data_IF_656870179124
#
_entry.id   IF_656870179124
#
_cell.length_a   1.000
_cell.length_b   1.000
_cell.length_c   1.000
_cell.angle_alpha   90.00
_cell.angle_beta   90.00
_cell.angle_gamma   90.00
#
_symmetry.space_group_name_H-M   'P 1'
#
loop_
_entity.id
_entity.type
_entity.pdbx_description
1 polymer ?
#
# COMPACT_ATOMS: atom_id res chain seq x y z
N UNK A 1 24.10 -40.27 25.65
CA UNK A 1 23.05 -39.54 25.96
C UNK A 1 22.72 -38.60 24.27
N UNK A 2 22.49 -39.25 23.33
CA UNK A 2 22.02 -38.35 22.18
C UNK A 2 20.92 -37.09 22.41
N UNK A 3 21.85 -35.77 23.11
CA UNK A 3 20.54 -34.62 22.20
C UNK A 3 19.69 -34.39 21.48
N UNK A 4 18.73 -34.86 21.31
CA UNK A 4 17.79 -34.54 20.43
C UNK A 4 17.71 -32.76 19.98
N UNK A 5 18.53 -32.20 19.22
CA UNK A 5 17.95 -31.17 18.75
C UNK A 5 16.90 -30.56 18.14
N UNK A 6 15.83 -29.48 19.09
CA UNK A 6 14.70 -29.06 19.38
C UNK A 6 13.87 -28.54 17.63
N UNK A 7 13.26 -29.62 17.57
CA UNK A 7 12.86 -29.28 16.01
C UNK A 7 12.39 -27.44 15.67
N UNK A 8 12.27 -26.48 16.66
CA UNK A 8 12.02 -25.37 16.53
C UNK A 8 13.49 -24.14 16.27
N UNK A 9 14.52 -24.88 16.65
CA UNK A 9 16.06 -24.13 16.46
C UNK A 9 16.27 -24.00 14.35
N UNK A 10 15.36 -24.99 13.47
CA UNK A 10 15.94 -24.94 12.06
C UNK A 10 15.27 -23.71 11.54
N UNK A 11 14.45 -23.02 11.65
CA UNK A 11 13.47 -22.08 11.15
C UNK A 11 14.69 -21.24 10.10
N UNK A 12 15.24 -21.63 9.05
CA UNK A 12 16.27 -20.69 8.03
C UNK A 12 16.12 -19.57 8.35
N UNK A 13 17.54 -19.29 8.82
CA UNK A 13 17.30 -17.23 9.30
C UNK A 13 17.09 -16.68 7.95
N UNK A 14 16.50 -15.93 7.97
CA UNK A 14 16.69 -14.70 6.66
C UNK A 14 17.61 -14.36 6.06
N UNK A 15 17.52 -14.73 4.91
CA UNK A 15 18.56 -14.73 3.83
C UNK A 15 18.79 -13.35 3.06
N UNK A 16 19.82 -11.90 3.82
CA UNK A 16 19.96 -10.91 3.05
C UNK A 16 20.26 -11.13 1.54
N UNK A 17 20.66 -12.10 1.09
CA UNK A 17 20.69 -12.20 0.15
C UNK A 17 19.31 -12.08 -1.10
N UNK A 18 18.40 -12.24 0.16
CA UNK A 18 17.16 -11.55 -0.85
C UNK A 18 16.73 -10.38 -1.42
N UNK A 19 17.26 -9.11 -0.69
CA UNK A 19 17.67 -8.19 -1.03
C UNK A 19 17.92 -7.54 -2.42
N UNK A 20 19.14 -8.75 -2.53
CA UNK A 20 19.90 -8.49 -4.22
C UNK A 20 19.22 -9.24 -5.17
N UNK A 21 18.40 -10.03 -5.04
CA UNK A 21 17.60 -10.64 -5.81
C UNK A 21 17.34 -9.68 -6.98
N UNK A 22 17.18 -10.34 -8.43
CA UNK A 22 16.89 -9.71 -9.42
C UNK A 22 15.73 -10.32 -10.42
N UNK A 23 14.75 -9.19 -10.47
CA UNK A 23 13.34 -10.30 -11.02
C UNK A 23 13.48 -8.86 -12.79
N UNK A 24 14.30 -8.97 -13.94
CA UNK A 24 14.04 -8.03 -14.84
C UNK A 24 12.41 -8.52 -15.86
N UNK A 25 12.40 -9.96 -15.37
CA UNK A 25 11.04 -10.15 -16.38
C UNK A 25 9.59 -9.50 -15.14
N UNK A 26 9.68 -8.99 -14.35
CA UNK A 26 8.91 -8.78 -13.08
C UNK A 26 8.90 -7.05 -13.74
N UNK A 27 10.52 -6.46 -13.73
CA UNK A 27 9.90 -4.83 -14.19
C UNK A 27 9.59 -4.27 -15.43
N UNK A 28 10.06 -5.55 -16.55
CA UNK A 28 9.64 -5.41 -17.80
C UNK A 28 8.28 -5.43 -18.16
N UNK A 29 7.48 -6.56 -17.07
CA UNK A 29 5.92 -6.47 -16.91
C UNK A 29 5.34 -5.16 -16.54
N UNK A 30 5.84 -5.27 -15.16
CA UNK A 30 5.70 -3.75 -14.55
C UNK A 30 4.97 -2.03 -15.21
N UNK A 31 6.03 -2.48 -16.45
CA UNK A 31 6.09 -0.89 -16.99
C UNK A 31 5.53 -1.32 -18.37
N UNK A 32 5.35 -2.43 -19.25
CA UNK A 32 4.65 -2.83 -20.01
C UNK A 32 3.07 -2.62 -19.42
N UNK A 33 2.74 -3.20 -18.25
CA UNK A 33 1.30 -2.93 -18.44
C UNK A 33 0.86 -1.42 -17.25
N UNK A 34 1.71 -0.38 -17.63
CA UNK A 34 1.57 0.42 -17.00
C UNK A 34 1.47 0.83 -15.57
N UNK A 35 1.89 -0.16 -14.78
CA UNK A 35 2.17 -0.12 -13.06
C UNK A 35 2.74 1.17 -12.71
N UNK A 36 4.05 1.07 -13.27
CA UNK A 36 4.95 2.04 -13.30
C UNK A 36 5.52 2.53 -14.77
N UNK A 37 5.66 3.93 -14.48
CA UNK A 37 6.50 4.95 -15.65
C UNK A 37 7.48 4.43 -15.96
N UNK A 38 8.45 4.10 -15.80
CA UNK A 38 9.88 3.63 -15.96
C UNK A 38 10.37 2.27 -15.25
N UNK A 39 11.58 1.64 -16.03
CA UNK A 39 12.21 0.82 -14.63
C UNK A 39 12.74 0.70 -13.75
N UNK A 40 13.23 2.48 -13.77
CA UNK A 40 13.60 2.87 -12.12
C UNK A 40 12.76 2.99 -10.80
N UNK A 41 11.42 3.16 -11.41
CA UNK A 41 10.33 3.09 -10.70
C UNK A 41 9.93 1.61 -10.36
N UNK A 42 10.01 0.75 -10.96
CA UNK A 42 9.81 -0.33 -10.75
C UNK A 42 10.44 -1.46 -10.05
N UNK A 43 11.95 -1.15 -10.60
CA UNK A 43 12.92 -1.33 -9.50
C UNK A 43 13.00 -0.85 -7.72
N UNK A 44 12.78 0.66 -7.76
CA UNK A 44 12.61 1.02 -6.89
C UNK A 44 11.48 0.42 -5.72
N UNK A 45 10.28 0.26 -6.38
CA UNK A 45 9.24 -0.61 -6.06
C UNK A 45 9.38 -2.29 -5.43
N UNK A 46 9.97 -2.99 -6.37
CA UNK A 46 10.15 -4.09 -6.18
C UNK A 46 11.73 -4.27 -4.96
N UNK A 47 12.55 -3.22 -4.79
CA UNK A 47 13.27 -3.38 -3.65
C UNK A 47 12.72 -3.33 -2.30
N UNK A 48 11.45 -2.44 -2.51
CA UNK A 48 10.77 -2.09 -1.06
C UNK A 48 9.88 -3.23 -0.56
N UNK A 49 9.55 -4.15 -2.14
CA UNK A 49 8.92 -5.70 -1.87
C UNK A 49 9.51 -6.67 -1.00
N UNK A 50 10.95 -6.34 -1.45
CA UNK A 50 12.04 -7.66 -1.23
C UNK A 50 12.22 -6.77 0.68
N UNK A 51 12.76 -5.74 0.82
CA UNK A 51 12.90 -5.62 2.26
C UNK A 51 11.37 -5.71 3.43
N UNK A 52 10.59 -5.41 2.66
CA UNK A 52 9.34 -5.97 3.07
C UNK A 52 9.24 -7.02 3.59
N UNK A 53 9.40 -8.35 3.04
CA UNK A 53 9.33 -9.63 2.88
C UNK A 53 10.28 -10.11 4.25
N UNK A 54 11.91 -9.37 3.85
CA UNK A 54 12.68 -9.50 4.75
C UNK A 54 12.15 -8.83 6.13
N UNK A 55 11.98 -7.72 6.50
CA UNK A 55 11.59 -7.73 7.65
C UNK A 55 10.73 -7.95 8.34
N UNK A 56 9.64 -8.75 8.14
CA UNK A 56 8.49 -9.99 8.14
C UNK A 56 9.14 -11.25 8.67
N UNK A 57 10.28 -11.64 7.64
CA UNK A 57 10.78 -12.91 8.36
C UNK A 57 12.00 -12.48 9.48
N UNK A 58 12.67 -11.38 9.32
CA UNK A 58 13.40 -10.81 10.37
C UNK A 58 12.87 -10.81 11.33
N UNK A 59 12.20 -10.20 11.77
CA UNK A 59 11.20 -9.91 13.19
C UNK A 59 9.96 -10.19 13.04
N UNK A 60 10.14 -10.94 13.85
CA UNK A 60 8.10 -11.58 14.62
C UNK A 60 7.87 -11.06 15.77
N UNK A 61 8.47 -10.21 16.49
CA UNK A 61 7.88 -9.61 17.76
C UNK A 61 6.66 -8.95 17.17
N UNK A 62 6.31 -8.41 16.30
CA UNK A 62 4.92 -7.69 15.86
C UNK A 62 4.60 -8.49 14.41
N UNK A 63 3.27 -8.25 14.15
CA UNK A 63 2.39 -8.13 12.77
C UNK A 63 2.86 -6.98 12.15
N UNK A 64 3.38 -7.24 10.73
CA UNK A 64 4.14 -6.11 10.26
C UNK A 64 3.12 -6.07 8.68
N UNK A 65 2.36 -5.32 9.27
CA UNK A 65 1.17 -4.96 7.80
C UNK A 65 1.54 -4.32 6.58
N UNK A 66 0.79 -5.06 5.95
CA UNK A 66 1.23 -3.52 4.53
C UNK A 66 0.77 -2.51 4.62
N UNK A 67 1.57 -1.37 4.05
CA UNK A 67 0.89 0.04 4.78
C UNK A 67 0.80 0.69 3.25
N UNK A 68 1.44 0.22 2.56
CA UNK A 68 1.42 1.00 0.92
C UNK A 68 0.77 0.12 -0.38
N UNK A 69 0.17 0.29 -0.85
CA UNK A 69 -0.22 0.29 -2.32
C UNK A 69 -0.13 -0.21 -3.16
N UNK A 70 0.97 0.60 -3.59
CA UNK A 70 2.18 0.78 -4.59
C UNK A 70 2.74 -0.47 -4.20
N UNK A 71 3.44 -0.55 -3.10
CA UNK A 71 4.14 -2.44 -2.71
C UNK A 71 3.68 -2.98 -3.01
N UNK A 72 2.63 -3.32 -2.27
CA UNK A 72 1.37 -4.29 -2.16
C UNK A 72 1.01 -4.81 -3.58
N UNK A 73 0.59 -3.91 -4.52
CA UNK A 73 0.50 -4.07 -6.26
C UNK A 73 1.68 -4.91 -6.59
N UNK A 74 2.88 -4.41 -6.78
CA UNK A 74 4.03 -4.77 -7.43
C UNK A 74 4.34 -6.23 -6.54
N UNK A 75 3.95 -6.56 -5.42
CA UNK A 75 3.90 -7.88 -4.16
C UNK A 75 3.04 -8.85 -5.10
N UNK A 76 1.97 -8.14 -5.29
CA UNK A 76 1.04 -8.96 -6.35
C UNK A 76 1.48 -9.87 -7.29
N UNK A 77 2.15 -8.60 -8.28
CA UNK A 77 2.50 -9.16 -10.01
C UNK A 77 3.54 -10.19 -9.67
N UNK A 78 4.57 -9.81 -8.62
CA UNK A 78 6.01 -11.01 -8.19
C UNK A 78 4.58 -12.44 -8.54
N UNK A 79 3.65 -12.23 -7.07
CA UNK A 79 3.62 -13.81 -6.64
C UNK A 79 2.58 -13.98 -7.83
N UNK A 80 2.05 -13.82 -9.16
CA UNK A 80 1.80 -14.25 -10.24
C UNK A 80 3.12 -14.65 -11.23
N UNK A 81 4.09 -14.59 -10.91
CA UNK A 81 5.34 -15.47 -11.68
C UNK A 81 5.73 -16.66 -10.28
N UNK A 82 4.71 -17.57 -10.39
CA UNK A 82 4.35 -17.96 -9.56
C UNK A 82 5.35 -19.02 -9.51
N UNK A 83 6.22 -20.19 -9.92
CA UNK A 83 6.85 -20.37 -10.22
C UNK A 83 8.44 -19.85 -9.64
N UNK A 84 8.79 -19.20 -9.86
CA UNK A 84 9.81 -17.56 -9.80
C UNK A 84 9.71 -17.40 -8.05
N UNK A 85 8.58 -17.31 -7.86
CA UNK A 85 8.59 -16.45 -6.49
C UNK A 85 8.26 -17.55 -5.72
N UNK A 86 8.05 -19.08 -5.63
CA UNK A 86 8.04 -20.19 -4.81
C UNK A 86 9.38 -20.85 -4.51
N UNK A 87 10.68 -20.18 -5.75
CA UNK A 87 11.77 -20.63 -5.97
C UNK A 87 12.35 -19.46 -5.22
N UNK A 88 11.89 -18.01 -5.43
CA UNK A 88 12.58 -17.22 -4.22
C UNK A 88 11.98 -17.16 -2.24
N UNK A 89 11.44 -17.42 -2.47
CA UNK A 89 10.94 -17.53 -1.02
C UNK A 89 11.51 -19.20 -0.49
N UNK A 90 11.29 -20.26 -1.18
CA UNK A 90 12.31 -21.51 -0.75
C UNK A 90 13.98 -21.13 -0.74
N UNK A 91 13.92 -20.19 -1.61
CA UNK A 91 16.01 -20.23 -1.93
C UNK A 91 16.37 -19.30 -0.23
N UNK A 92 15.50 -18.05 -0.09
CA UNK A 92 15.84 -17.05 0.90
C UNK A 92 15.33 -17.34 2.27
N UNK A 93 14.07 -17.80 2.57
CA UNK A 93 13.07 -18.36 3.72
C UNK A 93 12.85 -19.64 4.35
N UNK A 94 13.60 -20.48 3.29
CA UNK A 94 12.95 -21.87 2.90
C UNK A 94 11.73 -22.05 3.49
N UNK A 95 10.42 -21.65 3.49
CA UNK A 95 9.06 -21.48 3.40
C UNK A 95 8.42 -20.32 2.21
N UNK A 96 7.14 -20.88 1.71
CA UNK A 96 6.75 -20.03 0.95
C UNK A 96 5.99 -18.57 1.90
N UNK A 97 6.31 -17.54 1.11
CA UNK A 97 5.45 -16.37 2.11
C UNK A 97 4.13 -16.53 1.76
N UNK A 98 2.85 -16.48 1.87
CA UNK A 98 1.76 -16.57 1.41
C UNK A 98 1.36 -15.13 1.40
N UNK A 99 0.96 -14.35 -0.11
CA UNK A 99 0.19 -13.55 0.28
C UNK A 99 -1.24 -13.03 -0.09
N UNK A 100 -1.99 -13.04 1.11
CA UNK A 100 -3.44 -13.13 0.84
C UNK A 100 -4.07 -11.28 0.89
N UNK A 101 -4.57 -11.32 0.03
CA UNK A 101 -5.25 -10.24 -0.27
C UNK A 101 -6.13 -9.24 0.86
N UNK A 102 -6.24 -8.21 1.01
CA UNK A 102 -7.16 -7.73 2.00
C UNK A 102 -8.43 -8.16 2.39
N UNK A 103 -9.07 -8.46 1.52
CA UNK A 103 -10.28 -8.83 1.27
C UNK A 103 -10.34 -10.35 1.35
N UNK A 104 -9.27 -11.29 1.61
CA UNK A 104 -9.60 -12.72 1.65
C UNK A 104 -9.92 -12.97 3.01
N UNK A 105 -10.89 -13.75 3.18
CA UNK A 105 -11.19 -14.59 4.95
C UNK A 105 -10.19 -14.45 5.77
N UNK A 106 -9.58 -13.12 6.82
CA UNK A 106 -8.98 -13.64 7.71
C UNK A 106 -8.98 -15.11 8.39
N UNK A 107 -7.75 -16.12 8.62
CA UNK A 107 -8.08 -16.79 9.31
C UNK A 107 -8.20 -17.08 10.66
N UNK A 108 -9.96 -17.84 11.32
CA UNK A 108 -10.18 -17.56 12.88
C UNK A 108 -9.05 -17.04 13.33
N UNK A 109 -8.85 -16.28 14.66
CA UNK A 109 -8.21 -15.91 15.35
C UNK A 109 -7.82 -17.10 16.39
N UNK A 110 -7.71 -18.41 16.16
CA UNK A 110 -7.40 -19.72 17.06
C UNK A 110 -6.35 -19.96 17.17
N UNK A 111 -5.16 -19.96 16.45
CA UNK A 111 -3.62 -20.46 17.00
C UNK A 111 -2.47 -19.96 16.86
N UNK A 112 -2.56 -18.30 16.75
CA UNK A 112 -0.98 -17.92 17.01
C UNK A 112 -1.19 -16.94 18.11
N UNK A 113 0.06 -16.68 18.47
CA UNK A 113 0.47 -16.25 20.02
C UNK A 113 0.09 -14.90 19.97
N UNK A 114 -0.53 -13.75 21.10
CA UNK A 114 -1.02 -12.84 21.35
C UNK A 114 0.14 -11.62 21.08
N UNK A 115 0.45 -11.40 18.95
CA UNK A 115 1.46 -10.67 19.21
C UNK A 115 1.09 -9.65 18.03
N UNK A 116 1.06 -8.29 18.92
CA UNK A 116 0.73 -7.40 18.51
C UNK A 116 0.69 -6.72 16.95
N UNK A 117 -0.06 -6.24 16.52
CA UNK A 117 -0.42 -5.52 14.88
C UNK A 117 0.21 -4.37 15.51
N UNK A 118 1.46 -4.18 14.41
CA UNK A 118 2.29 -2.74 14.48
C UNK A 118 1.40 -1.43 14.40
N UNK A 119 1.83 -0.42 14.25
CA UNK A 119 1.34 0.62 13.64
C UNK A 119 2.13 1.06 12.31
N UNK A 120 1.68 1.92 11.90
CA UNK A 120 2.75 2.59 10.92
C UNK A 120 3.91 2.99 11.32
N UNK A 121 3.40 3.72 12.55
CA UNK A 121 4.70 4.61 12.66
C UNK A 121 6.05 3.51 13.45
N UNK A 122 5.21 2.59 14.33
CA UNK A 122 6.10 1.64 14.38
C UNK A 122 7.17 0.66 13.44
N UNK A 123 6.46 0.51 12.16
CA UNK A 123 6.71 0.04 11.13
C UNK A 123 7.86 0.90 10.53
N UNK A 124 8.01 2.39 10.42
CA UNK A 124 8.66 3.19 10.08
C UNK A 124 10.04 3.15 10.98
N UNK A 125 9.69 3.28 12.25
CA UNK A 125 11.05 3.35 13.17
C UNK A 125 12.19 1.66 12.78
N UNK A 126 10.70 0.76 12.75
CA UNK A 126 11.59 -0.45 12.25
C UNK A 126 12.71 -0.89 11.48
N UNK A 127 11.87 -0.05 10.72
CA UNK A 127 12.62 -0.37 8.98
C UNK A 127 13.61 0.71 8.96
N UNK A 128 13.75 1.99 9.60
CA UNK A 128 15.00 2.73 9.71
C UNK A 128 15.58 1.94 10.29
N UNK A 129 15.41 1.53 11.68
CA UNK A 129 16.64 1.16 12.07
C UNK A 129 17.16 -0.91 11.51
N UNK A 130 16.54 -0.83 10.73
CA UNK A 130 16.97 -2.27 9.85
C UNK A 130 17.70 -1.75 8.61
N UNK A 131 17.29 -0.86 7.94
CA UNK A 131 18.39 -0.38 6.42
C UNK A 131 19.14 0.80 6.83
N UNK A 132 18.98 1.83 7.49
CA UNK A 132 19.73 2.74 7.84
C UNK A 132 19.29 4.39 7.09
N UNK A 133 17.78 3.67 6.55
CA UNK A 133 17.21 5.37 5.62
C UNK A 133 16.02 4.99 6.32
N UNK A 134 14.84 6.66 6.17
CA UNK A 134 13.92 6.36 6.23
C UNK A 134 13.25 5.76 4.95
N UNK A 135 11.44 5.62 5.62
CA UNK A 135 10.73 4.76 4.54
C UNK A 135 10.66 5.89 3.44
N UNK A 136 11.26 5.61 1.85
CA UNK A 136 10.79 6.03 0.79
C UNK A 136 9.34 6.42 0.81
N UNK A 137 9.23 7.44 -0.56
CA UNK A 137 7.87 8.01 -0.82
C UNK A 137 6.66 7.03 -1.32
N UNK A 138 7.42 6.10 -1.86
CA UNK A 138 6.17 4.70 -2.24
C UNK A 138 5.51 4.11 -1.24
N UNK A 139 6.25 4.58 0.03
CA UNK A 139 5.48 3.56 1.76
C UNK A 139 4.35 4.45 2.09
N UNK A 140 3.99 6.03 1.46
CA UNK A 140 2.80 7.02 1.40
C UNK A 140 2.12 7.05 -0.07
N UNK A 141 0.85 6.36 0.13
CA UNK A 141 -0.03 6.08 -0.31
C UNK A 141 -0.33 7.46 -1.20
N UNK A 142 -0.36 8.77 -0.30
CA UNK A 142 -0.64 9.91 -0.91
C UNK A 142 0.38 10.81 -1.72
N UNK A 143 1.35 10.28 -1.96
CA UNK A 143 2.26 10.69 -2.55
C UNK A 143 2.39 9.92 -3.82
N UNK A 144 1.70 9.03 -4.01
CA UNK A 144 1.48 8.05 -5.58
C UNK A 144 0.25 8.87 -6.55
N UNK A 145 -0.62 9.71 -6.01
CA UNK A 145 -1.46 10.49 -6.33
C UNK A 145 -0.95 10.65 -7.66
N UNK A 146 -1.35 10.31 -9.00
CA UNK A 146 -1.40 10.91 -10.15
C UNK A 146 -2.79 10.80 -11.14
N UNK A 147 -2.80 11.63 -12.29
CA UNK A 147 -4.16 11.45 -13.32
C UNK A 147 -4.16 10.56 -13.59
N UNK A 148 -3.47 9.53 -14.01
CA UNK A 148 -3.83 7.99 -13.91
C UNK A 148 -4.04 7.43 -13.16
N UNK A 149 -4.13 7.54 -12.15
CA UNK A 149 -4.20 6.74 -10.91
C UNK A 149 -5.54 6.55 -10.62
N UNK A 150 -6.24 5.20 -10.32
CA UNK A 150 -7.01 5.02 -9.97
C UNK A 150 -7.54 4.88 -8.24
N UNK A 151 -8.29 5.68 -7.95
CA UNK A 151 -8.87 6.03 -6.33
C UNK A 151 -9.93 5.16 -6.35
N UNK A 152 -10.61 5.21 -5.05
CA UNK A 152 -11.55 4.50 -4.14
C UNK A 152 -12.18 4.86 -3.05
N UNK A 153 -13.22 5.44 -3.32
CA UNK A 153 -14.07 6.01 -1.88
C UNK A 153 -14.29 5.00 -0.81
N UNK A 154 -13.75 5.12 0.27
CA UNK A 154 -13.77 3.95 1.43
C UNK A 154 -15.19 4.27 1.85
N UNK A 155 -15.98 5.47 1.64
CA UNK A 155 -17.22 5.69 2.62
C UNK A 155 -18.12 6.19 1.89
N UNK A 156 -18.51 5.04 0.55
CA UNK A 156 -19.03 4.96 -0.46
C UNK A 156 -20.66 5.84 0.29
N UNK A 157 -21.27 6.99 0.28
CA UNK A 157 -22.62 7.51 0.56
C UNK A 157 -22.55 8.42 2.63
N UNK A 158 -21.31 8.64 2.95
CA UNK A 158 -21.20 9.43 3.79
C UNK A 158 -20.35 10.29 3.82
N UNK A 159 -19.61 11.31 2.35
CA UNK A 159 -19.03 12.33 2.40
C UNK A 159 -20.40 13.27 2.44
N UNK A 160 -20.89 13.49 3.97
CA UNK A 160 -21.83 14.64 4.07
C UNK A 160 -21.52 15.87 3.39
N UNK A 161 -21.91 16.72 2.52
CA UNK A 161 -21.64 17.74 2.11
C UNK A 161 -22.52 18.69 2.41
N UNK A 162 -22.38 20.01 2.99
CA UNK A 162 -22.96 21.39 3.09
C UNK A 162 -22.71 22.70 2.80
N UNK A 163 -23.37 23.57 1.91
CA UNK A 163 -23.55 24.54 1.24
C UNK A 163 -23.44 25.72 2.37
N UNK A 164 -22.18 26.41 2.74
CA UNK A 164 -22.42 27.82 3.45
C UNK A 164 -21.74 28.52 2.82
N UNK A 165 -22.50 29.93 3.00
CA UNK A 165 -21.87 30.68 2.52
C UNK A 165 -21.10 30.87 0.96
N UNK A 166 -21.62 30.30 0.07
CA UNK A 166 -21.27 30.00 -0.94
C UNK A 166 -19.98 28.71 -1.76
N UNK A 167 -19.59 28.21 -0.21
CA UNK A 167 -18.69 27.13 -0.33
C UNK A 167 -19.24 25.98 0.28
N UNK A 168 -18.68 24.79 -0.41
CA UNK A 168 -18.91 23.95 0.01
C UNK A 168 -18.29 22.91 0.80
N UNK A 169 -19.07 22.91 2.35
CA UNK A 169 -17.52 22.39 3.34
C UNK A 169 -18.21 20.76 2.91
N UNK A 170 -17.00 19.66 3.00
CA UNK A 170 -16.74 18.26 3.65
C UNK A 170 -17.42 18.44 4.82
N UNK A 171 -18.08 17.62 5.37
CA UNK A 171 -18.17 16.87 6.77
C UNK A 171 -18.08 15.68 7.03
N UNK A 172 -17.28 15.19 8.29
CA UNK A 172 -17.42 14.28 8.64
C UNK A 172 -18.81 13.18 9.19
N UNK A 173 -18.27 11.83 9.57
CA UNK A 173 -19.33 11.40 9.71
C UNK A 173 -20.17 11.99 10.77
N UNK A 174 -19.82 12.11 11.98
CA UNK A 174 -20.14 13.25 13.40
C UNK A 174 -20.15 14.47 12.98
N UNK A 175 -20.93 14.88 11.66
CA UNK A 175 -21.36 16.16 11.21
C UNK A 175 -20.01 17.12 11.19
N UNK A 176 -18.71 17.23 11.76
CA UNK A 176 -17.43 18.10 11.89
C UNK A 176 -17.30 18.87 10.60
N UNK A 177 -16.99 20.01 10.24
CA UNK A 177 -16.06 20.35 8.88
C UNK A 177 -15.01 20.02 8.84
N UNK A 178 -14.66 19.19 8.04
CA UNK A 178 -13.21 18.81 7.38
C UNK A 178 -12.21 19.78 6.71
N UNK A 179 -12.93 19.81 5.54
CA UNK A 179 -12.83 21.11 4.57
C UNK A 179 -13.64 22.04 3.89
N UNK A 180 -13.16 23.24 3.73
CA UNK A 180 -13.58 24.46 3.17
C UNK A 180 -13.46 24.14 1.85
N UNK A 181 -14.37 23.94 0.73
CA UNK A 181 -13.76 23.28 -0.80
C UNK A 181 -14.39 24.84 -1.70
N UNK A 182 -13.85 25.59 -2.30
CA UNK A 182 -14.40 26.20 -3.44
C UNK A 182 -15.47 25.97 -4.46
N UNK A 183 -16.05 27.02 -4.65
CA UNK A 183 -16.85 26.45 -5.58
C UNK A 183 -16.59 25.87 -7.09
N UNK A 184 -15.42 25.99 -7.48
CA UNK A 184 -14.62 25.70 -8.87
C UNK A 184 -14.68 23.69 -8.65
N UNK A 185 -14.63 23.48 -7.42
CA UNK A 185 -14.19 21.95 -6.79
C UNK A 185 -15.68 21.34 -6.25
N UNK A 186 -17.16 22.00 -6.71
CA UNK A 186 -18.39 21.36 -6.30
C UNK A 186 -18.26 20.10 -7.48
N UNK A 187 -18.39 20.45 -8.80
CA UNK A 187 -18.44 19.40 -9.70
C UNK A 187 -17.86 18.00 -9.34
N UNK A 188 -16.71 18.56 -9.37
CA UNK A 188 -15.72 16.86 -8.90
C UNK A 188 -16.28 16.24 -7.63
N UNK A 189 -16.34 17.24 -6.50
CA UNK A 189 -16.95 16.63 -5.07
C UNK A 189 -17.91 15.64 -5.06
N UNK A 190 -18.96 16.42 -6.16
CA UNK A 190 -20.24 15.65 -6.16
C UNK A 190 -19.96 14.36 -7.26
N UNK A 191 -19.06 14.30 -8.11
CA UNK A 191 -18.46 13.31 -8.90
C UNK A 191 -17.85 12.21 -7.99
N UNK A 192 -17.08 12.27 -7.36
CA UNK A 192 -16.40 11.46 -5.97
C UNK A 192 -17.39 10.52 -5.20
N UNK A 193 -18.52 11.52 -4.62
CA UNK A 193 -19.81 10.92 -3.83
C UNK A 193 -20.69 10.15 -4.61
N UNK A 194 -20.75 9.96 -5.71
CA UNK A 194 -21.81 9.19 -6.55
C UNK A 194 -21.09 8.09 -7.15
N UNK A 195 -19.71 8.15 -7.68
CA UNK A 195 -19.04 6.96 -8.54
C UNK A 195 -18.43 6.10 -7.57
N UNK A 196 -17.70 6.58 -6.57
CA UNK A 196 -17.36 5.72 -5.65
C UNK A 196 -15.57 5.15 -5.88
N UNK A 197 -15.37 4.50 -7.26
CA UNK A 197 -14.21 4.71 -7.73
C UNK A 197 -14.10 4.74 -9.38
N UNK A 198 -12.84 5.64 -9.29
CA UNK A 198 -12.54 6.42 -10.62
C UNK A 198 -11.33 7.32 -10.67
N UNK A 199 -10.83 7.46 -11.94
CA UNK A 199 -9.27 7.87 -12.35
C UNK A 199 -9.63 9.00 -12.05
N UNK A 200 -8.27 9.81 -11.70
CA UNK A 200 -8.28 11.27 -10.84
C UNK A 200 -8.71 11.93 -12.60
N UNK A 201 -7.59 11.82 -13.32
CA UNK A 201 -8.16 12.36 -14.97
C UNK A 201 -9.65 12.38 -14.61
N UNK A 202 -10.70 11.56 -14.58
CA UNK A 202 -11.86 11.55 -15.17
C UNK A 202 -12.68 12.66 -14.16
N UNK A 203 -11.82 13.11 -12.85
CA UNK A 203 -12.82 14.72 -12.35
C UNK A 203 -13.24 15.74 -13.00
N UNK A 204 -14.46 15.86 -13.40
CA UNK A 204 -15.18 16.97 -14.14
C UNK A 204 -14.89 18.22 -13.42
N UNK A 205 -15.48 18.99 -14.60
CA UNK A 205 -15.50 20.64 -14.13
C UNK A 205 -14.08 21.80 -14.62
N UNK A 206 -14.11 22.66 -14.04
CA UNK A 206 -12.88 23.65 -14.17
C UNK A 206 -11.52 23.35 -13.96
N UNK A 207 -10.90 22.15 -12.84
CA UNK A 207 -9.80 21.85 -12.01
C UNK A 207 -9.03 21.61 -13.31
N UNK A 208 -7.75 22.03 -12.90
CA UNK A 208 -6.25 21.98 -13.78
C UNK A 208 -5.95 20.53 -13.56
N UNK A 209 -4.72 19.98 -14.47
CA UNK A 209 -4.59 18.37 -14.03
C UNK A 209 -3.71 18.99 -12.71
N UNK A 210 -3.07 19.86 -12.14
CA UNK A 210 -2.44 19.90 -10.79
C UNK A 210 -3.23 19.95 -9.49
N UNK A 211 -4.74 20.33 -9.99
CA UNK A 211 -5.55 20.95 -8.96
C UNK A 211 -5.82 19.40 -8.76
N UNK A 212 -6.29 18.76 -9.51
CA UNK A 212 -7.42 17.30 -9.61
C UNK A 212 -6.17 16.65 -8.63
N UNK A 213 -5.03 16.34 -9.27
CA UNK A 213 -3.84 15.76 -8.36
C UNK A 213 -4.01 15.96 -7.13
N UNK A 214 -3.83 17.40 -6.44
CA UNK A 214 -3.91 17.90 -5.24
C UNK A 214 -5.04 17.65 -4.22
N UNK A 215 -6.79 17.78 -4.81
CA UNK A 215 -7.62 17.41 -4.59
C UNK A 215 -7.64 16.27 -3.96
N UNK A 216 -7.04 15.09 -4.92
CA UNK A 216 -7.34 13.69 -4.59
C UNK A 216 -6.22 13.39 -3.76
N UNK A 217 -5.03 13.76 -3.88
CA UNK A 217 -4.27 13.72 -2.55
C UNK A 217 -4.51 14.29 -1.49
N UNK A 218 -4.85 15.24 -0.97
CA UNK A 218 -5.39 15.69 0.36
C UNK A 218 -6.65 14.54 0.68
N UNK A 219 -7.46 14.28 0.09
CA UNK A 219 -8.61 13.06 0.31
C UNK A 219 -7.85 11.75 0.65
N UNK A 220 -6.91 11.46 0.08
CA UNK A 220 -6.26 10.26 0.33
C UNK A 220 -5.47 10.26 1.76
N UNK A 221 -5.09 11.31 1.79
CA UNK A 221 -4.37 11.76 3.37
C UNK A 221 -5.13 11.66 4.62
N UNK A 222 -6.63 12.38 4.17
CA UNK A 222 -7.07 12.12 5.31
C UNK A 222 -8.38 11.34 5.28
N UNK A 223 -8.24 9.85 4.08
CA UNK A 223 -8.61 8.69 4.57
C UNK A 223 -10.04 9.43 3.83
N UNK A 224 -10.41 9.75 3.16
CA UNK A 224 -11.73 9.81 2.49
C UNK A 224 -11.65 9.02 1.08
N UNK A 225 -10.56 9.03 0.46
CA UNK A 225 -10.03 7.72 -0.62
C UNK A 225 -9.04 7.12 -0.24
N UNK A 226 -9.11 5.52 -0.90
CA UNK A 226 -7.65 5.36 -0.87
C UNK A 226 -7.25 4.91 -1.93
N UNK A 227 -6.10 5.14 -2.47
CA UNK A 227 -5.10 4.70 -4.01
C UNK A 227 -5.92 3.04 -4.20
N UNK A 228 -6.38 2.78 -5.49
CA UNK A 228 -6.14 1.21 -5.81
C UNK A 228 -4.73 0.79 -6.05
N UNK A 229 -4.31 -0.51 -5.26
CA UNK A 229 -3.51 -1.38 -5.93
C UNK A 229 -3.31 -2.02 -7.01
#
# INVERSE_FOLDING_TARGET
MLATANPAESAGRASTASLDFEAPYLIEKLVKDRLCANAEEADALFREVKRFLYLNRADRSRIWDMYSHRVDEVWHQFVLFTRQYMEFCERHYGIYLPHAPSNAPKPERGTFPDVPTATFAEFAARYETMYGEPLPDCWHDDRSVSLNRRVIDQRIGRLLMQETGGNLELLSGDGTVEFAINSIAVSAITFIAETGAFYVRELPGELTDEEKVALVTTLVQHRFLRVAG
#
